data_IF_169090256172
#
_entry.id   IF_169090256172
#
_cell.length_a   1.000
_cell.length_b   1.000
_cell.length_c   1.000
_cell.angle_alpha   90.00
_cell.angle_beta   90.00
_cell.angle_gamma   90.00
#
_symmetry.space_group_name_H-M   'P 1'
#
loop_
_entity.id
_entity.type
_entity.pdbx_description
1 polymer ?
#
# COMPACT_ATOMS: atom_id res chain seq x y z
N UNK A 1 20.99 16.16 12.24
CA UNK A 1 21.45 15.27 10.99
C UNK A 1 20.45 15.21 10.12
N UNK A 2 20.51 14.99 8.71
CA UNK A 2 19.64 14.98 7.95
C UNK A 2 19.48 13.51 7.43
N UNK A 3 18.47 12.46 7.27
CA UNK A 3 18.46 11.24 7.27
C UNK A 3 18.69 10.77 5.77
N UNK A 4 19.41 10.06 5.54
CA UNK A 4 20.01 9.58 4.41
C UNK A 4 18.55 8.85 3.62
N UNK A 5 18.31 8.82 2.13
CA UNK A 5 17.14 8.53 1.72
C UNK A 5 17.75 6.54 1.92
N UNK A 6 16.93 5.88 1.78
CA UNK A 6 16.65 4.09 2.46
C UNK A 6 17.28 3.91 0.50
N UNK A 7 17.86 2.80 0.24
CA UNK A 7 18.51 2.31 -1.09
C UNK A 7 17.11 1.30 -1.10
N UNK A 8 16.81 1.59 -2.43
CA UNK A 8 15.34 0.27 -3.04
C UNK A 8 16.30 -0.92 -3.31
N UNK A 9 15.57 -1.79 -2.70
CA UNK A 9 16.13 -3.04 -3.52
C UNK A 9 15.24 -3.68 -4.46
N UNK A 10 16.31 -4.17 -5.42
CA UNK A 10 15.72 -4.33 -6.91
C UNK A 10 15.86 -5.86 -6.62
N UNK A 11 15.43 -6.88 -7.82
CA UNK A 11 15.43 -8.09 -7.58
C UNK A 11 16.72 -8.61 -8.52
N UNK A 12 17.36 -7.64 -9.09
CA UNK A 12 18.55 -7.43 -9.98
C UNK A 12 19.46 -6.58 -9.41
N UNK A 13 20.41 -7.11 -9.37
CA UNK A 13 21.78 -5.86 -9.20
C UNK A 13 22.82 -5.68 -10.54
N UNK A 14 22.80 -4.78 -10.58
CA UNK A 14 23.55 -4.35 -12.05
C UNK A 14 25.10 -4.06 -11.61
N UNK A 15 25.44 -4.92 -12.57
CA UNK A 15 27.00 -4.71 -12.75
C UNK A 15 27.93 -3.29 -13.14
N UNK A 16 27.12 -2.66 -13.84
CA UNK A 16 27.81 -1.26 -13.75
C UNK A 16 27.16 -0.19 -12.40
N UNK A 17 28.32 0.66 -12.04
CA UNK A 17 27.68 1.45 -10.83
C UNK A 17 27.00 2.46 -11.13
N UNK A 18 26.96 3.07 -12.54
CA UNK A 18 26.43 4.50 -13.38
C UNK A 18 25.14 3.64 -13.29
N UNK A 19 24.38 2.38 -13.54
CA UNK A 19 23.11 1.89 -14.07
C UNK A 19 22.73 1.55 -12.56
N UNK A 20 23.58 1.40 -11.75
CA UNK A 20 22.70 0.89 -10.28
C UNK A 20 22.53 2.68 -9.65
N UNK A 21 23.18 3.22 -9.90
CA UNK A 21 23.03 5.05 -9.41
C UNK A 21 21.69 5.52 -9.97
N UNK A 22 21.45 4.95 -11.65
CA UNK A 22 20.41 5.21 -12.11
C UNK A 22 19.06 4.43 -11.62
N UNK A 23 19.00 3.07 -11.14
CA UNK A 23 18.36 2.51 -10.59
C UNK A 23 17.83 3.20 -9.32
N UNK A 24 18.62 3.98 -8.49
CA UNK A 24 18.46 4.38 -7.15
C UNK A 24 17.82 5.93 -7.11
N UNK A 25 17.63 6.58 -8.62
CA UNK A 25 17.26 7.84 -9.06
C UNK A 25 15.43 7.43 -8.60
N UNK A 26 14.98 8.62 -8.43
CA UNK A 26 13.73 9.01 -7.81
C UNK A 26 13.04 8.68 -8.88
N UNK A 27 13.33 9.05 -10.04
CA UNK A 27 12.69 9.23 -11.56
C UNK A 27 12.76 7.61 -12.05
N UNK A 28 13.83 7.28 -11.94
CA UNK A 28 13.54 5.56 -11.97
C UNK A 28 12.77 4.56 -11.25
N UNK A 29 12.73 4.92 -10.21
CA UNK A 29 11.62 4.17 -8.81
C UNK A 29 10.54 4.57 -8.80
N UNK A 30 10.18 6.02 -9.21
CA UNK A 30 8.49 6.06 -10.41
C UNK A 30 8.07 5.30 -11.05
N UNK A 31 9.21 5.51 -12.52
CA UNK A 31 8.76 4.95 -13.69
C UNK A 31 8.61 3.31 -12.85
N UNK A 32 9.53 2.74 -12.20
CA UNK A 32 9.47 0.91 -12.09
C UNK A 32 8.42 0.68 -11.77
N UNK A 33 7.56 1.53 -10.31
CA UNK A 33 6.39 1.29 -9.77
C UNK A 33 5.53 1.81 -10.65
N UNK A 34 5.50 2.49 -11.52
CA UNK A 34 4.20 3.05 -12.11
C UNK A 34 3.75 1.89 -13.31
N UNK A 35 4.91 1.02 -13.70
CA UNK A 35 4.53 0.17 -14.70
C UNK A 35 4.17 -1.23 -13.78
N UNK A 36 5.07 -1.41 -12.40
CA UNK A 36 4.49 -3.04 -11.66
C UNK A 36 3.27 -2.14 -10.91
N UNK A 37 2.78 -0.99 -10.32
CA UNK A 37 1.46 -0.74 -9.50
C UNK A 37 1.47 -1.26 -8.15
N UNK A 38 2.74 -1.39 -7.85
CA UNK A 38 2.63 -1.83 -6.50
C UNK A 38 2.44 -3.40 -6.71
N UNK A 39 1.72 -3.96 -7.45
CA UNK A 39 1.06 -5.70 -7.40
C UNK A 39 1.95 -6.46 -6.49
N UNK A 40 3.49 -6.85 -5.98
CA UNK A 40 4.00 -7.46 -5.46
C UNK A 40 3.22 -8.15 -3.95
N UNK A 41 2.83 -7.73 -3.29
CA UNK A 41 2.56 -7.68 -1.78
C UNK A 41 1.00 -8.08 -2.31
N UNK A 42 -0.01 -7.51 -3.32
CA UNK A 42 -1.15 -7.75 -3.10
C UNK A 42 -1.44 -9.66 -3.22
N UNK A 43 -2.46 -9.81 -2.61
CA UNK A 43 -3.47 -10.86 -2.56
C UNK A 43 -4.32 -11.47 -4.08
N UNK A 44 -4.52 -12.56 -4.25
CA UNK A 44 -5.38 -13.02 -5.61
C UNK A 44 -6.62 -11.61 -5.56
N UNK A 45 -7.04 -11.86 -4.64
CA UNK A 45 -8.67 -10.96 -4.42
C UNK A 45 -9.18 -9.30 -4.53
N UNK A 46 -7.52 -8.84 -4.19
CA UNK A 46 -7.54 -7.80 -4.32
C UNK A 46 -6.20 -7.42 -5.70
N UNK A 47 -6.27 -7.97 -6.29
CA UNK A 47 -5.35 -7.80 -7.41
C UNK A 47 -6.88 -7.82 -8.15
N UNK A 48 -7.73 -8.89 -8.38
CA UNK A 48 -8.73 -9.14 -9.48
C UNK A 48 -10.15 -7.63 -9.18
N UNK A 49 -9.78 -7.49 -8.14
CA UNK A 49 -10.75 -6.20 -7.91
C UNK A 49 -9.80 -4.93 -8.62
N UNK A 50 -8.59 -4.86 -8.03
CA UNK A 50 -7.90 -3.67 -8.87
C UNK A 50 -7.84 -4.33 -10.18
N UNK A 51 -7.89 -4.61 -11.16
CA UNK A 51 -7.66 -5.13 -12.38
C UNK A 51 -8.95 -4.91 -13.20
N UNK A 52 -10.13 -5.23 -12.46
CA UNK A 52 -11.60 -4.84 -12.68
C UNK A 52 -12.09 -3.35 -12.49
N UNK A 53 -11.59 -2.93 -11.23
CA UNK A 53 -11.90 -1.48 -11.49
C UNK A 53 -10.61 -0.10 -12.45
N UNK A 54 -9.47 -0.67 -13.05
CA UNK A 54 -8.52 -0.03 -13.82
C UNK A 54 -9.05 -0.41 -15.31
N UNK A 55 -9.69 -1.59 -15.27
CA UNK A 55 -10.63 -1.75 -16.70
C UNK A 55 -11.94 -1.15 -16.54
N UNK A 56 -12.68 -1.03 -16.22
CA UNK A 56 -14.07 0.02 -15.73
C UNK A 56 -13.53 1.56 -15.65
N UNK A 57 -12.42 2.30 -15.23
CA UNK A 57 -12.23 2.97 -15.55
C UNK A 57 -11.55 3.22 -16.85
N UNK A 58 -11.11 2.49 -17.62
CA UNK A 58 -9.74 2.64 -18.83
C UNK A 58 -11.53 2.56 -19.56
N UNK A 59 -12.65 1.75 -19.66
CA UNK A 59 -13.89 2.03 -20.33
C UNK A 59 -14.47 3.32 -20.51
N UNK A 60 -14.86 3.77 -18.99
CA UNK A 60 -15.51 5.21 -18.58
C UNK A 60 -14.63 6.12 -19.19
N UNK A 61 -13.33 6.18 -18.82
CA UNK A 61 -12.80 7.65 -19.84
C UNK A 61 -12.45 6.94 -21.20
N UNK A 62 -12.36 5.61 -22.14
CA UNK A 62 -12.28 5.79 -23.70
C UNK A 62 -13.56 5.71 -24.36
N UNK A 63 -14.83 5.91 -24.03
CA UNK A 63 -16.46 6.12 -24.47
C UNK A 63 -16.21 7.59 -24.54
N UNK A 64 -15.84 8.61 -23.78
CA UNK A 64 -15.96 10.35 -24.15
C UNK A 64 -15.04 10.36 -25.04
N UNK A 65 -13.28 9.84 -25.03
CA UNK A 65 -12.28 9.99 -25.78
C UNK A 65 -12.55 9.68 -27.14
N UNK A 66 -13.22 8.73 -27.45
CA UNK A 66 -13.88 8.04 -29.02
C UNK A 66 -14.59 9.11 -29.55
N UNK A 67 -15.26 9.76 -29.20
CA UNK A 67 -15.90 11.32 -29.79
C UNK A 67 -15.16 11.70 -30.87
N UNK A 68 -13.89 11.93 -29.73
CA UNK A 68 -12.66 12.98 -30.78
C UNK A 68 -11.75 12.13 -31.17
N UNK A 69 -11.64 11.07 -31.06
CA UNK A 69 -10.18 10.51 -31.51
C UNK A 69 -10.62 8.81 -31.88
N UNK A 70 -9.93 8.51 -32.72
CA UNK A 70 -9.84 6.89 -33.38
C UNK A 70 -9.75 6.08 -32.24
N UNK A 71 -10.85 5.06 -32.45
CA UNK A 71 -11.02 4.33 -31.31
C UNK A 71 -9.59 3.18 -30.39
N UNK A 72 -8.95 3.10 -31.41
CA UNK A 72 -7.57 2.73 -30.85
C UNK A 72 -7.03 3.44 -30.12
N UNK A 73 -7.07 5.36 -30.53
CA UNK A 73 -5.86 6.03 -30.20
C UNK A 73 -6.94 6.39 -28.69
N UNK A 74 -7.93 6.53 -28.54
CA UNK A 74 -9.01 6.55 -27.49
C UNK A 74 -8.72 5.59 -26.54
N UNK A 75 -9.01 4.69 -26.51
CA UNK A 75 -8.70 3.05 -25.35
C UNK A 75 -6.89 3.18 -24.80
N UNK A 76 -5.89 3.49 -26.01
CA UNK A 76 -4.93 3.83 -25.63
C UNK A 76 -4.52 5.21 -24.51
N UNK A 77 -4.70 6.08 -24.68
CA UNK A 77 -4.67 6.99 -24.07
C UNK A 77 -5.59 6.68 -22.55
N UNK A 78 -7.08 6.14 -23.00
CA UNK A 78 -7.90 5.89 -21.54
C UNK A 78 -7.01 5.07 -21.00
N UNK A 79 -6.31 4.03 -21.21
CA UNK A 79 -5.77 3.05 -20.40
C UNK A 79 -4.32 3.62 -19.72
N UNK A 80 -3.38 4.32 -20.08
CA UNK A 80 -2.36 5.43 -19.76
C UNK A 80 -3.08 6.21 -18.34
N UNK A 81 -4.38 6.80 -18.51
CA UNK A 81 -4.83 7.67 -17.94
C UNK A 81 -5.15 7.03 -16.92
N UNK A 82 -6.00 5.72 -16.96
CA UNK A 82 -7.10 4.99 -15.85
C UNK A 82 -5.40 4.16 -15.12
N UNK A 83 -4.56 3.76 -15.60
CA UNK A 83 -3.44 3.43 -14.95
C UNK A 83 -2.47 4.23 -13.99
N UNK A 84 -2.41 5.42 -14.66
CA UNK A 84 -1.75 7.01 -13.90
C UNK A 84 -2.68 7.46 -12.69
N UNK A 85 -4.03 7.24 -12.86
CA UNK A 85 -5.07 7.54 -11.55
C UNK A 85 -4.61 6.41 -10.86
N UNK A 86 -5.32 5.38 -11.51
CA UNK A 86 -4.43 4.25 -10.26
C UNK A 86 -3.41 3.78 -9.36
N UNK A 87 -2.48 4.42 -10.12
CA UNK A 87 -0.99 4.42 -9.46
C UNK A 87 -1.32 5.65 -8.23
N UNK A 88 -1.65 6.71 -8.76
CA UNK A 88 -1.59 8.28 -7.54
C UNK A 88 -2.47 7.90 -6.81
N UNK A 89 -4.17 7.43 -6.75
CA UNK A 89 -4.83 7.47 -5.49
C UNK A 89 -4.82 6.45 -5.14
N UNK A 90 -3.96 5.73 -5.61
CA UNK A 90 -3.76 3.88 -4.26
C UNK A 90 -2.58 4.44 -3.84
N UNK A 91 -2.37 5.52 -3.81
CA UNK A 91 -1.26 6.59 -2.66
C UNK A 91 0.34 5.91 -3.26
N UNK A 92 0.76 4.93 -4.06
CA UNK A 92 1.58 4.32 -4.97
C UNK A 92 2.96 5.64 -4.75
N UNK A 93 2.42 7.00 -5.12
CA UNK A 93 3.17 7.76 -5.12
C UNK A 93 4.31 8.20 -3.86
N UNK A 94 3.63 7.83 -2.89
CA UNK A 94 4.34 8.64 -2.04
C UNK A 94 5.24 7.79 -1.25
N UNK A 95 4.51 6.48 -1.16
CA UNK A 95 5.49 5.37 -0.91
C UNK A 95 6.49 4.85 -1.72
N UNK A 96 6.40 5.43 -3.18
CA UNK A 96 8.10 5.86 -3.58
C UNK A 96 8.72 6.79 -3.79
N UNK A 97 7.97 8.32 -3.33
CA UNK A 97 8.54 9.48 -3.10
C UNK A 97 9.51 9.37 -1.83
N UNK A 98 9.13 8.50 -0.40
CA UNK A 98 10.34 7.89 0.57
C UNK A 98 11.43 7.73 -0.30
N UNK A 99 11.89 6.99 -0.80
CA UNK A 99 13.09 7.10 -2.01
C UNK A 99 13.74 8.40 -2.37
N UNK A 100 12.98 9.39 -2.22
CA UNK A 100 13.68 10.68 -2.90
C UNK A 100 13.96 11.34 -2.04
N UNK A 101 14.91 12.10 -2.14
CA UNK A 101 15.67 13.66 -1.15
C UNK A 101 14.73 14.11 -0.94
N UNK A 102 13.97 14.92 -1.97
CA UNK A 102 13.16 15.87 -1.63
C UNK A 102 12.25 15.52 -0.87
N UNK A 103 11.60 14.45 -0.82
CA UNK A 103 10.49 13.82 0.15
C UNK A 103 10.92 13.66 1.45
N UNK A 104 9.98 14.82 2.45
CA UNK A 104 10.03 14.00 3.65
C UNK A 104 8.50 14.44 4.52
N UNK A 105 8.42 13.46 5.76
CA UNK A 105 6.88 13.48 5.79
C UNK A 105 7.15 14.13 7.50
N UNK A 106 5.98 15.08 8.34
CA UNK A 106 6.66 14.82 9.46
C UNK A 106 5.65 13.82 10.45
N UNK A 107 6.70 12.95 11.42
CA UNK A 107 6.05 11.64 12.00
C UNK A 107 5.18 12.05 12.67
N UNK A 108 4.63 13.31 13.16
CA UNK A 108 3.54 13.16 13.73
C UNK A 108 2.21 13.70 12.80
N UNK A 109 2.06 13.40 12.07
CA UNK A 109 1.24 13.32 10.70
C UNK A 109 0.92 11.90 10.17
N UNK A 110 2.08 10.84 10.16
CA UNK A 110 1.83 9.58 10.19
C UNK A 110 0.92 8.71 11.30
N UNK A 111 1.59 9.36 12.71
CA UNK A 111 0.66 8.94 13.85
C UNK A 111 -0.58 9.66 14.55
N UNK A 112 -0.96 10.81 13.46
CA UNK A 112 -2.55 11.17 13.91
C UNK A 112 -3.14 10.57 12.75
N UNK A 113 -2.42 10.13 11.55
CA UNK A 113 -3.48 9.24 10.76
C UNK A 113 -3.50 8.22 10.94
N UNK A 114 -2.17 6.97 11.52
CA UNK A 114 -2.74 5.99 12.22
C UNK A 114 -3.60 5.99 13.44
N UNK A 115 -3.65 6.86 14.35
CA UNK A 115 -4.36 7.05 15.68
C UNK A 115 -5.69 7.33 14.94
N UNK A 116 -5.93 7.85 14.11
CA UNK A 116 -7.53 8.27 13.38
C UNK A 116 -8.29 6.97 12.35
N UNK A 117 -7.19 6.40 11.73
CA UNK A 117 -7.49 4.93 10.99
C UNK A 117 -7.47 4.00 11.95
N UNK A 118 -7.10 3.76 13.19
CA UNK A 118 -7.10 2.46 14.33
C UNK A 118 -8.19 2.66 14.81
N UNK A 119 -8.83 3.97 15.17
CA UNK A 119 -10.23 4.35 15.44
C UNK A 119 -11.11 3.86 15.08
N UNK A 120 -11.09 4.25 13.58
CA UNK A 120 -11.72 3.92 12.10
C UNK A 120 -12.22 2.30 12.48
N UNK A 121 -10.91 1.72 11.98
CA UNK A 121 -11.34 0.36 11.89
C UNK A 121 -11.81 -0.59 13.02
N UNK A 122 -11.09 -0.35 14.17
CA UNK A 122 -11.98 -0.60 15.67
C UNK A 122 -13.66 -0.77 15.22
N UNK A 123 -13.86 0.37 14.88
CA UNK A 123 -15.73 0.47 14.57
C UNK A 123 -16.34 -0.39 13.43
N UNK A 124 -14.98 -0.54 12.64
CA UNK A 124 -15.96 -1.51 11.66
C UNK A 124 -16.29 -3.10 11.96
N UNK A 125 -17.74 -3.48 11.83
CA UNK A 125 -17.87 -4.91 12.98
C UNK A 125 -17.82 -5.92 11.93
N UNK A 126 -17.80 -6.17 10.74
CA UNK A 126 -17.04 -7.12 9.66
C UNK A 126 -15.71 -7.53 9.29
N UNK A 127 -14.64 -6.37 10.04
CA UNK A 127 -13.42 -6.51 9.85
C UNK A 127 -12.85 -7.24 10.84
N UNK A 128 -12.15 -8.48 10.94
CA UNK A 128 -11.64 -9.30 11.16
C UNK A 128 -10.49 -9.02 12.30
N UNK A 129 -9.30 -8.79 11.17
CA UNK A 129 -7.86 -8.43 11.95
C UNK A 129 -7.26 -7.16 11.00
N UNK A 130 -6.74 -6.20 11.54
CA UNK A 130 -5.64 -5.37 11.12
C UNK A 130 -4.58 -5.18 12.02
N UNK A 131 -3.58 -5.02 11.16
CA UNK A 131 -1.65 -4.89 11.84
C UNK A 131 -1.14 -4.33 10.90
N UNK A 132 -0.36 -3.19 11.55
CA UNK A 132 1.23 -2.83 11.49
C UNK A 132 2.34 -3.66 11.40
N UNK A 133 2.97 -4.14 10.42
CA UNK A 133 4.10 -5.03 10.38
C UNK A 133 5.45 -4.21 9.83
N UNK A 134 7.02 -4.23 9.89
CA UNK A 134 7.79 -4.00 9.56
C UNK A 134 8.37 -2.97 10.75
N UNK A 135 9.01 -1.74 10.67
CA UNK A 135 9.92 -1.09 11.39
C UNK A 135 8.80 -0.23 12.44
N UNK A 136 7.56 -0.55 12.29
CA UNK A 136 6.31 -0.10 12.55
C UNK A 136 5.79 -0.67 13.99
N UNK A 137 6.60 -2.06 14.27
CA UNK A 137 6.13 -2.96 14.70
C UNK A 137 7.28 -3.00 16.36
N UNK A 138 8.57 -2.51 16.04
CA UNK A 138 9.97 -2.67 16.30
C UNK A 138 10.06 -1.66 17.68
N UNK A 139 9.56 -0.15 17.76
CA UNK A 139 9.41 0.55 18.60
C UNK A 139 8.05 1.86 18.33
N UNK A 140 7.24 1.78 19.41
CA UNK A 140 6.51 2.66 19.81
C UNK A 140 7.78 4.43 19.90
N UNK A 141 8.71 4.01 19.86
CA UNK A 141 9.84 5.25 19.87
C UNK A 141 10.28 5.91 18.30
N UNK A 142 9.81 7.08 18.27
CA UNK A 142 9.84 8.02 16.86
C UNK A 142 10.24 7.59 15.93
N UNK A 143 9.07 7.65 14.94
CA UNK A 143 8.91 7.49 13.14
C UNK A 143 9.96 8.13 12.74
N UNK A 144 10.54 7.44 11.73
CA UNK A 144 11.72 8.69 11.08
C UNK A 144 10.98 9.56 10.06
N UNK A 145 11.19 10.66 9.55
CA UNK A 145 10.94 11.25 8.36
C UNK A 145 10.46 11.08 7.75
N UNK A 146 11.15 9.73 7.08
CA UNK A 146 10.95 9.13 5.94
C UNK A 146 10.27 7.22 6.43
N UNK A 147 9.75 7.37 7.13
CA UNK A 147 8.53 5.95 7.54
C UNK A 147 7.43 6.12 6.91
N UNK A 148 7.23 4.77 6.43
CA UNK A 148 6.15 4.10 5.79
C UNK A 148 5.08 3.49 6.77
N UNK A 149 3.74 3.42 6.20
CA UNK A 149 3.24 2.72 7.48
C UNK A 149 2.80 1.01 6.30
N UNK A 150 2.98 0.20 7.00
CA UNK A 150 2.90 -1.06 6.28
C UNK A 150 1.74 -1.61 6.95
N UNK A 151 0.45 -1.49 6.56
CA UNK A 151 -0.74 -1.69 6.91
C UNK A 151 -1.40 -2.91 6.13
N UNK A 152 -1.60 -4.12 7.01
CA UNK A 152 -2.59 -5.18 6.63
C UNK A 152 -3.58 -5.85 7.28
N UNK A 153 -4.95 -5.69 6.38
CA UNK A 153 -6.02 -6.19 6.78
C UNK A 153 -5.79 -7.50 6.39
N UNK A 154 -6.75 -8.16 7.43
CA UNK A 154 -7.57 -9.50 7.45
C UNK A 154 -9.17 -9.26 7.47
N UNK A 155 -9.77 -9.99 5.88
CA UNK A 155 -10.91 -9.85 6.06
C UNK A 155 -11.81 -10.95 6.11
N UNK A 156 -13.07 -11.67 6.42
CA UNK A 156 -13.81 -12.21 6.82
C UNK A 156 -13.91 -12.86 4.76
N UNK A 157 -14.25 -14.46 4.66
CA UNK A 157 -14.84 -14.74 3.28
C UNK A 157 -16.09 -14.25 2.85
N UNK A 158 -16.23 -14.15 1.85
CA UNK A 158 -17.62 -14.02 0.79
C UNK A 158 -17.35 -12.65 0.26
N UNK A 159 -18.09 -12.31 -1.06
CA UNK A 159 -17.87 -11.54 -2.00
C UNK A 159 -18.29 -10.12 -1.23
N UNK A 160 -19.25 -9.70 -0.40
CA UNK A 160 -19.87 -8.53 0.30
C UNK A 160 -18.63 -8.34 0.83
N UNK A 161 -17.50 -9.43 1.72
CA UNK A 161 -17.05 -8.95 2.96
C UNK A 161 -15.87 -8.25 1.92
N UNK A 162 -15.40 -8.86 0.62
CA UNK A 162 -14.97 -8.43 -0.82
C UNK A 162 -14.74 -7.22 -1.09
N UNK A 163 -15.83 -6.76 -1.17
CA UNK A 163 -16.50 -5.75 -2.13
C UNK A 163 -16.08 -4.57 -0.75
N UNK A 164 -16.39 -4.60 0.27
CA UNK A 164 -16.43 -3.76 1.58
C UNK A 164 -14.99 -3.75 1.54
N UNK A 165 -14.08 -4.63 1.52
CA UNK A 165 -12.71 -3.95 1.76
C UNK A 165 -11.88 -3.97 0.67
N UNK A 166 -12.40 -4.35 -0.30
CA UNK A 166 -11.45 -3.06 -1.37
C UNK A 166 -12.07 -1.70 -1.67
N UNK A 167 -13.50 -1.46 -1.09
CA UNK A 167 -13.77 -0.40 -0.99
C UNK A 167 -13.33 0.52 -0.06
N UNK A 168 -12.72 -0.26 1.42
CA UNK A 168 -11.88 0.31 2.56
C UNK A 168 -10.69 1.03 2.05
N UNK A 169 -10.42 -0.49 1.00
CA UNK A 169 -8.77 0.12 0.64
C UNK A 169 -8.83 1.19 0.03
N UNK A 170 -9.45 1.68 -0.74
CA UNK A 170 -9.66 2.80 -1.81
C UNK A 170 -9.60 3.81 -1.07
N UNK A 171 -10.53 3.65 0.33
CA UNK A 171 -11.10 5.09 0.37
C UNK A 171 -9.57 5.56 1.64
N UNK A 172 -8.97 4.87 2.16
CA UNK A 172 -8.02 4.92 3.14
C UNK A 172 -6.56 5.10 2.44
N UNK A 173 -6.66 4.44 0.87
CA UNK A 173 -5.35 5.10 0.40
C UNK A 173 -5.88 6.38 -0.33
N UNK A 174 -6.48 6.81 -0.22
CA UNK A 174 -7.35 8.12 -1.51
C UNK A 174 -7.14 9.01 -0.31
N UNK A 175 -7.37 8.81 1.33
CA UNK A 175 -7.45 9.34 2.56
C UNK A 175 -5.97 10.24 2.72
N UNK A 176 -5.20 8.94 2.83
CA UNK A 176 -3.68 8.61 2.45
C UNK A 176 -2.94 9.82 2.22
N UNK A 177 -3.23 9.39 0.69
CA UNK A 177 -2.55 9.91 -0.54
C UNK A 177 -2.76 11.94 -0.54
N UNK A 178 -4.30 11.88 -0.09
CA UNK A 178 -4.59 13.58 0.07
C UNK A 178 -3.75 14.06 1.16
N UNK A 179 -3.50 13.54 2.04
CA UNK A 179 -2.82 13.65 3.58
C UNK A 179 -1.26 13.89 3.29
N UNK A 180 -0.80 12.83 2.26
CA UNK A 180 0.85 13.00 2.01
C UNK A 180 1.38 12.03 3.11
N UNK A 181 0.36 10.60 3.05
CA UNK A 181 1.30 9.78 4.21
C UNK A 181 1.38 8.24 2.96
N UNK A 182 2.55 7.91 3.27
CA UNK A 182 3.52 6.83 2.67
C UNK A 182 2.27 5.71 2.89
N UNK A 183 1.65 5.05 2.62
CA UNK A 183 0.74 3.86 3.00
C UNK A 183 0.99 2.86 1.94
N UNK A 184 1.45 2.15 2.32
CA UNK A 184 1.61 0.64 1.53
C UNK A 184 0.64 -0.32 2.56
N UNK A 185 -0.82 -0.56 1.91
CA UNK A 185 -1.83 -0.99 2.35
C UNK A 185 -2.12 -2.48 1.88
N UNK A 186 -2.68 -3.59 2.59
CA UNK A 186 -3.08 -4.95 1.61
C UNK A 186 -4.22 -5.02 2.41
N UNK A 187 -4.73 -5.97 1.51
CA UNK A 187 -5.79 -6.90 2.26
C UNK A 187 -5.87 -9.04 1.93
N UNK A 188 -5.91 -9.39 2.87
CA UNK A 188 -5.58 -11.09 2.80
C UNK A 188 -7.30 -11.66 3.42
N UNK A 189 -7.58 -12.89 2.70
CA UNK A 189 -8.34 -13.59 2.85
C UNK A 189 -8.04 -14.91 4.25
N UNK A 190 -6.70 -14.77 4.21
CA UNK A 190 -6.36 -15.20 5.72
C UNK A 190 -5.06 -14.91 6.18
N UNK A 191 -5.16 -15.18 8.17
CA UNK A 191 -3.77 -14.95 8.52
C UNK A 191 -2.34 -15.88 7.48
N UNK A 192 -2.41 -16.94 7.21
CA UNK A 192 -1.31 -17.45 6.55
C UNK A 192 -1.07 -16.68 5.45
N UNK A 193 -1.56 -15.71 5.04
CA UNK A 193 -0.62 -14.85 3.84
C UNK A 193 0.29 -13.68 4.36
N UNK A 194 0.30 -13.84 5.88
CA UNK A 194 1.27 -13.39 6.75
C UNK A 194 2.33 -13.95 7.07
N UNK A 195 2.43 -15.09 6.55
CA UNK A 195 3.55 -16.48 6.78
C UNK A 195 4.74 -15.50 5.74
N UNK A 196 4.45 -14.75 4.36
CA UNK A 196 5.46 -14.83 3.64
C UNK A 196 6.09 -13.12 4.27
N UNK A 197 6.18 -12.43 5.24
CA UNK A 197 6.53 -11.53 5.85
C UNK A 197 7.62 -12.32 6.62
N UNK A 198 8.67 -11.35 7.59
CA UNK A 198 9.46 -11.47 8.33
C UNK A 198 8.78 -12.27 9.38
N UNK A 199 9.28 -13.42 10.14
CA UNK A 199 8.42 -13.99 11.59
C UNK A 199 9.16 -13.48 12.56
N UNK A 200 10.38 -12.88 12.43
CA UNK A 200 11.28 -12.18 13.38
C UNK A 200 10.82 -10.67 13.99
N UNK A 201 10.03 -10.21 13.14
CA UNK A 201 9.11 -8.60 13.54
C UNK A 201 8.28 -8.34 14.10
N UNK A 202 8.33 -7.96 15.20
CA UNK A 202 7.06 -7.91 15.76
C UNK A 202 5.57 -7.50 15.11
N UNK A 203 4.87 -7.59 15.43
CA UNK A 203 3.24 -7.24 14.87
C UNK A 203 2.52 -6.16 15.85
N UNK A 204 2.35 -5.10 15.40
CA UNK A 204 1.57 -4.20 16.31
C UNK A 204 -0.31 -4.20 15.69
N UNK A 205 -0.81 -5.10 16.29
CA UNK A 205 -1.79 -5.58 16.58
C UNK A 205 -3.33 -4.13 16.76
N UNK A 206 -3.99 -3.67 15.38
CA UNK A 206 -4.90 -2.52 15.69
C UNK A 206 -6.19 -3.56 16.34
N UNK A 207 -6.18 -4.81 15.71
CA UNK A 207 -7.76 -5.41 15.96
C UNK A 207 -7.23 -6.63 15.81
N UNK A 208 -8.03 -7.50 16.16
CA UNK A 208 -7.72 -8.84 16.02
C UNK A 208 -9.21 -9.52 17.19
N UNK A 209 -10.40 -9.72 16.50
CA UNK A 209 -11.76 -10.40 16.98
C UNK A 209 -11.63 -11.47 17.53
N UNK A 210 -10.53 -11.95 16.81
CA UNK A 210 -10.87 -14.04 17.38
C UNK A 210 -10.08 -14.27 17.57
N UNK A 211 -8.71 -13.70 18.29
CA UNK A 211 -7.58 -13.94 18.85
C UNK A 211 -6.71 -15.03 17.66
N UNK A 212 -7.02 -14.57 16.69
CA UNK A 212 -6.32 -15.28 15.26
C UNK A 212 -4.56 -15.62 14.89
N UNK A 213 -4.59 -13.98 15.39
CA UNK A 213 -3.25 -13.68 14.98
C UNK A 213 -2.43 -14.24 16.32
N UNK A 214 -3.12 -14.76 17.41
CA UNK A 214 -2.56 -15.32 18.81
C UNK A 214 -2.41 -17.13 18.20
N UNK A 215 -3.57 -17.08 17.41
CA UNK A 215 -3.56 -19.07 17.70
C UNK A 215 -3.03 -19.25 16.80
N UNK A 216 -2.53 -18.23 15.42
CA UNK A 216 -1.40 -18.61 14.20
C UNK A 216 -0.50 -18.00 14.75
N UNK A 217 0.26 -17.23 15.94
CA UNK A 217 1.53 -16.74 16.12
C UNK A 217 1.76 -17.00 17.38
N UNK A 218 1.49 -18.24 17.93
CA UNK A 218 1.75 -18.21 19.54
C UNK A 218 3.16 -17.75 20.27
N UNK A 219 4.31 -17.50 19.73
CA UNK A 219 5.29 -17.25 20.11
C UNK A 219 6.24 -15.69 19.32
N UNK A 220 5.28 -14.79 18.64
CA UNK A 220 5.85 -14.04 17.75
C UNK A 220 5.09 -12.53 18.94
N UNK A 221 5.89 -11.95 18.77
CA UNK A 221 5.62 -10.83 19.36
C UNK A 221 4.69 -9.75 19.00
N UNK A 222 3.67 -9.66 19.86
CA UNK A 222 1.81 -9.36 19.15
C UNK A 222 1.84 -7.79 19.95
N UNK A 223 2.51 -6.71 20.00
CA UNK A 223 1.89 -5.45 20.73
C UNK A 223 0.65 -4.85 20.21
N UNK A 224 0.05 -4.37 20.76
CA UNK A 224 -1.31 -3.58 21.18
C UNK A 224 -1.18 -2.28 20.54
N UNK A 225 -1.84 -1.77 19.68
CA UNK A 225 -2.07 -0.03 19.36
C UNK A 225 -3.02 0.26 20.62
N UNK A 226 -2.39 1.55 21.03
CA UNK A 226 -3.04 1.86 22.40
C UNK A 226 -4.63 2.52 21.73
#
# INVERSE_FOLDING_TARGET
MRSQPKAKAFPFEPRSPRLRGAMQSCAFILAANWVMQGVRGMDEKELSFRLALEAALTLGLALPLAAFLPLGLAVALAFVLAHTLSFTLNGQVWVCCRYCRWYRVDPARIDAWLEATTGRLRRLPWLETALCIGSQGEAAGTRGERSDIDLRLVFPGGASNWLRTNLLLLALRGEAFVRRVPLDLYAYDGVTSLDRFRQSEPLLVILDRKDRLRDHYPRRDLRRAA
#
